data_IF_557524537579
#
_entry.id   IF_557524537579
#
_cell.length_a   1.000
_cell.length_b   1.000
_cell.length_c   1.000
_cell.angle_alpha   90.00
_cell.angle_beta   90.00
_cell.angle_gamma   90.00
#
_symmetry.space_group_name_H-M   'P 1'
#
loop_
_entity.id
_entity.type
_entity.pdbx_description
1 polymer ?
#
# COMPACT_ATOMS: atom_id res chain seq x y z
N UNK A 1 -22.37 -5.92 14.80
CA UNK A 1 -21.00 -6.33 14.30
C UNK A 1 -20.94 -5.51 13.45
N UNK A 2 -20.32 -3.73 13.51
CA UNK A 2 -19.96 -3.46 12.40
C UNK A 2 -19.96 -3.39 10.94
N UNK A 3 -20.68 -3.46 10.18
CA UNK A 3 -20.09 -4.17 8.79
C UNK A 3 -18.26 -3.06 8.32
N UNK A 4 -17.37 -3.44 8.43
CA UNK A 4 -16.51 -3.14 7.99
C UNK A 4 -15.86 -2.97 6.46
N UNK A 5 -15.77 -2.08 6.52
CA UNK A 5 -15.21 -1.69 4.68
C UNK A 5 -14.77 -2.69 4.08
N UNK A 6 -14.76 -3.17 3.10
CA UNK A 6 -13.92 -4.59 2.40
C UNK A 6 -12.45 -3.87 1.65
N UNK A 7 -12.10 -2.32 2.08
CA UNK A 7 -10.74 -1.84 1.46
C UNK A 7 -9.89 -1.73 2.74
N UNK A 8 -10.93 -2.32 4.61
CA UNK A 8 -9.86 -1.96 5.50
C UNK A 8 -9.55 -3.25 5.53
N UNK A 9 -10.45 -4.52 5.12
CA UNK A 9 -10.08 -6.01 5.13
C UNK A 9 -8.77 -5.84 3.99
N UNK A 10 -8.95 -5.26 2.74
CA UNK A 10 -7.32 -5.44 2.05
C UNK A 10 -6.59 -5.11 2.26
N UNK A 11 -6.13 -3.66 3.15
CA UNK A 11 -5.17 -2.84 3.33
C UNK A 11 -4.61 -3.29 4.83
N UNK A 12 -5.48 -4.28 5.63
CA UNK A 12 -5.12 -4.07 7.24
C UNK A 12 -5.30 -5.58 7.52
N UNK A 13 -4.08 -6.17 8.39
CA UNK A 13 -4.35 -7.42 9.02
C UNK A 13 -4.67 -6.77 10.77
N UNK A 14 -5.93 -7.59 11.36
CA UNK A 14 -5.55 -7.48 12.28
C UNK A 14 -5.00 -8.28 12.95
N UNK A 15 -3.82 -8.26 13.95
CA UNK A 15 -3.23 -9.02 14.76
C UNK A 15 -3.43 -8.74 16.10
N UNK A 16 -3.34 -9.88 16.87
CA UNK A 16 -4.07 -9.89 18.16
C UNK A 16 -1.97 -9.63 18.98
N UNK A 17 -2.67 -9.16 20.09
CA UNK A 17 -1.64 -8.47 20.87
C UNK A 17 -1.39 -9.14 22.28
N UNK A 18 -2.50 -9.18 22.57
CA UNK A 18 -2.49 -9.50 24.15
C UNK A 18 -3.93 -9.76 24.55
N UNK A 19 -4.36 -10.17 26.19
CA UNK A 19 -5.59 -9.90 26.56
C UNK A 19 -5.18 -8.92 27.70
N UNK A 20 -6.50 -7.98 27.78
CA UNK A 20 -6.51 -6.80 28.65
C UNK A 20 -7.55 -7.55 29.72
N UNK A 21 -7.44 -7.75 30.83
CA UNK A 21 -8.60 -7.48 31.80
C UNK A 21 -8.63 -6.28 32.09
N UNK A 22 -10.42 -6.35 31.95
CA UNK A 22 -11.28 -4.96 32.65
C UNK A 22 -12.40 -5.45 33.45
N UNK A 23 -12.47 -4.50 34.61
CA UNK A 23 -13.60 -4.87 35.49
C UNK A 23 -14.23 -6.38 35.54
N UNK A 24 -13.33 -7.33 35.71
CA UNK A 24 -13.34 -8.58 35.83
C UNK A 24 -13.56 -9.30 34.42
N UNK A 25 -13.32 -8.73 32.90
CA UNK A 25 -13.57 -9.56 32.40
C UNK A 25 -12.68 -9.28 31.17
N UNK A 26 -12.33 -10.23 30.58
CA UNK A 26 -11.40 -10.46 29.84
C UNK A 26 -11.80 -9.91 28.55
N UNK A 27 -10.92 -9.10 27.75
CA UNK A 27 -11.01 -8.85 26.45
C UNK A 27 -9.99 -9.08 25.07
N UNK A 28 -9.92 -9.40 24.23
CA UNK A 28 -8.89 -9.35 23.48
C UNK A 28 -8.66 -8.39 22.74
N UNK A 29 -7.61 -7.63 22.79
CA UNK A 29 -6.80 -6.90 22.07
C UNK A 29 -6.23 -7.00 20.77
N UNK A 30 -6.38 -6.25 19.59
CA UNK A 30 -6.15 -6.32 18.14
C UNK A 30 -5.75 -5.35 17.96
N UNK A 31 -4.20 -5.15 17.26
CA UNK A 31 -3.95 -4.05 16.28
C UNK A 31 -4.33 -4.34 14.70
N UNK A 32 -4.76 -3.40 14.48
CA UNK A 32 -4.60 -3.19 13.28
C UNK A 32 -3.00 -2.92 12.01
N UNK A 33 -2.54 -3.85 11.57
CA UNK A 33 -1.27 -3.88 11.40
C UNK A 33 -1.17 -3.72 9.53
N UNK A 34 -1.11 -2.67 8.73
CA UNK A 34 -0.80 -2.35 7.70
C UNK A 34 -0.15 -3.92 6.66
N UNK A 35 -0.69 -4.52 6.08
CA UNK A 35 -0.43 -5.52 4.98
C UNK A 35 1.06 -5.30 4.18
N UNK A 36 0.71 -4.08 3.34
CA UNK A 36 1.77 -3.77 2.51
C UNK A 36 2.74 -2.70 2.99
N UNK A 37 3.62 -2.70 3.91
CA UNK A 37 4.25 -2.35 4.79
C UNK A 37 5.24 -1.78 3.71
N UNK A 38 5.68 -2.92 2.84
CA UNK A 38 6.79 -2.57 1.51
C UNK A 38 6.39 -1.36 0.78
N UNK A 39 4.73 -0.93 0.31
CA UNK A 39 4.48 -0.22 -0.65
C UNK A 39 4.65 1.58 0.06
N UNK A 40 4.60 1.59 1.65
CA UNK A 40 4.66 2.80 2.06
C UNK A 40 6.24 3.20 2.29
N UNK A 41 7.19 2.02 2.68
CA UNK A 41 7.97 1.95 3.18
C UNK A 41 8.79 2.70 1.25
N UNK A 42 8.81 2.11 0.57
CA UNK A 42 9.30 2.02 -0.83
C UNK A 42 8.16 2.96 -2.05
N UNK A 43 7.24 3.92 -1.37
CA UNK A 43 6.59 4.61 -2.35
C UNK A 43 7.75 5.97 -3.43
N UNK A 44 8.62 6.26 -2.69
CA UNK A 44 9.40 6.78 -3.29
C UNK A 44 10.42 5.99 -4.95
N UNK A 45 10.79 4.95 -4.89
CA UNK A 45 11.24 4.06 -5.22
C UNK A 45 10.06 4.04 -6.61
N UNK A 46 9.01 3.63 -5.92
CA UNK A 46 8.00 3.36 -7.37
C UNK A 46 7.78 4.87 -7.72
N UNK A 47 7.48 6.00 -7.40
CA UNK A 47 7.29 7.32 -7.99
C UNK A 47 8.40 7.63 -8.83
N UNK A 48 9.84 6.99 -8.60
CA UNK A 48 11.19 7.27 -9.64
C UNK A 48 10.68 6.36 -10.21
N UNK A 49 10.43 5.27 -10.44
CA UNK A 49 10.72 4.26 -11.35
C UNK A 49 9.41 4.82 -12.48
N UNK A 50 8.21 5.00 -12.12
CA UNK A 50 7.41 5.33 -12.82
C UNK A 50 7.53 6.60 -13.63
N UNK A 51 8.78 8.20 -13.07
CA UNK A 51 8.79 8.88 -13.96
C UNK A 51 9.76 8.66 -14.80
N UNK A 52 10.68 7.73 -14.30
CA UNK A 52 11.99 6.63 -15.42
C UNK A 52 11.43 6.11 -16.79
N UNK A 53 10.20 4.87 -16.25
CA UNK A 53 9.23 4.89 -17.77
C UNK A 53 8.34 5.83 -18.36
N UNK A 54 8.56 7.10 -17.86
CA UNK A 54 8.07 8.01 -18.57
C UNK A 54 8.60 8.41 -19.40
N UNK A 55 9.88 9.09 -19.03
CA UNK A 55 10.90 9.70 -19.57
C UNK A 55 11.60 8.60 -20.58
N UNK A 56 11.27 7.27 -20.28
CA UNK A 56 11.75 6.28 -21.57
C UNK A 56 10.53 6.56 -22.54
N UNK A 57 9.39 6.35 -22.29
CA UNK A 57 8.34 6.43 -23.33
C UNK A 57 8.46 7.99 -23.82
N UNK A 58 8.79 9.06 -23.51
CA UNK A 58 8.74 10.05 -24.19
C UNK A 58 9.80 10.48 -25.38
N UNK A 59 11.09 9.51 -25.14
CA UNK A 59 12.10 9.18 -25.67
C UNK A 59 11.85 8.54 -27.21
N UNK A 60 11.07 7.53 -26.84
CA UNK A 60 10.77 6.76 -27.48
C UNK A 60 9.97 7.42 -28.98
N UNK A 61 8.78 8.31 -28.02
CA UNK A 61 8.22 8.90 -28.91
C UNK A 61 8.68 10.19 -30.09
N UNK A 62 9.79 10.57 -29.00
CA UNK A 62 10.62 11.49 -30.21
C UNK A 62 11.56 10.66 -31.39
N UNK A 63 12.12 9.60 -30.74
CA UNK A 63 12.86 8.75 -32.18
C UNK A 63 11.33 8.23 -33.18
N UNK A 64 10.44 7.84 -32.92
CA UNK A 64 9.47 7.30 -33.64
C UNK A 64 8.87 8.62 -34.52
N UNK A 65 8.84 9.93 -34.21
CA UNK A 65 8.43 11.00 -34.79
C UNK A 65 9.37 11.41 -35.71
N UNK A 66 10.85 11.47 -35.51
CA UNK A 66 11.97 12.09 -36.00
C UNK A 66 12.06 10.44 -37.63
N UNK A 67 12.25 9.41 -37.40
CA UNK A 67 12.38 8.70 -38.19
C UNK A 67 11.02 8.39 -39.11
N UNK A 68 9.89 8.99 -38.84
CA UNK A 68 8.68 9.10 -39.57
C UNK A 68 8.76 10.34 -40.37
N UNK A 69 9.70 10.87 -40.50
CA UNK A 69 10.00 12.34 -41.95
C UNK A 69 10.92 11.98 -42.74
#
# INVERSE_FOLDING_TARGET
>A
MSKRSLWDRIFYKYEYIEQIEKNGQVYKKYKKRHRFHFLRQNWRTIVYFVLFLLTIYILEFFRNTMQKK
#
